data_IF_561536050930
#
_entry.id   IF_561536050930
#
_cell.length_a   1.000
_cell.length_b   1.000
_cell.length_c   1.000
_cell.angle_alpha   90.00
_cell.angle_beta   90.00
_cell.angle_gamma   90.00
#
_symmetry.space_group_name_H-M   'P 1'
#
loop_
_entity.id
_entity.type
_entity.pdbx_description
1 polymer ?
#
# COMPACT_ATOMS: atom_id res chain seq x y z
N UNK A 1 15.48 -1.24 -9.80
CA UNK A 1 16.15 0.38 -9.91
C UNK A 1 14.95 0.88 -9.01
N UNK A 2 15.43 1.81 -8.07
CA UNK A 2 14.71 2.47 -7.57
C UNK A 2 13.88 3.93 -8.71
N UNK A 3 12.78 4.08 -8.63
CA UNK A 3 11.74 5.20 -9.67
C UNK A 3 11.44 5.96 -8.70
N UNK A 4 10.69 7.43 -9.57
CA UNK A 4 10.27 8.19 -8.41
C UNK A 4 8.89 7.69 -8.15
N UNK A 5 8.56 8.39 -7.05
CA UNK A 5 6.87 7.88 -6.99
C UNK A 5 6.26 7.98 -7.43
N UNK A 6 5.18 7.43 -8.26
CA UNK A 6 4.27 7.76 -9.51
C UNK A 6 3.13 8.61 -8.72
N UNK A 7 2.86 9.80 -9.57
CA UNK A 7 1.50 10.32 -9.24
C UNK A 7 0.31 9.61 -8.67
N UNK A 8 0.18 8.72 -9.36
CA UNK A 8 -1.02 7.90 -8.31
C UNK A 8 -1.13 7.28 -7.49
N UNK A 9 0.46 6.53 -6.86
CA UNK A 9 0.75 6.24 -6.15
C UNK A 9 0.64 7.30 -4.80
N UNK A 10 1.47 8.32 -5.29
CA UNK A 10 1.56 9.63 -4.41
C UNK A 10 0.36 9.92 -3.99
N UNK A 11 -0.84 10.39 -4.75
CA UNK A 11 -2.24 10.80 -4.74
C UNK A 11 -3.30 9.30 -3.69
N UNK A 12 -2.11 8.44 -3.59
CA UNK A 12 -3.18 7.39 -2.84
C UNK A 12 -2.97 7.67 -1.28
N UNK A 13 -1.16 7.63 -1.23
CA UNK A 13 -0.73 7.46 0.06
C UNK A 13 -0.96 9.33 0.63
N UNK A 14 -1.10 10.14 0.15
CA UNK A 14 -1.80 11.71 0.48
C UNK A 14 -3.39 11.36 1.16
N UNK A 15 -4.00 10.40 0.17
CA UNK A 15 -5.59 10.40 0.39
C UNK A 15 -5.55 9.13 2.07
N UNK A 16 -4.85 8.61 2.36
CA UNK A 16 -4.93 8.15 3.30
C UNK A 16 -4.30 8.45 4.01
N UNK A 17 -3.50 9.19 4.30
CA UNK A 17 -2.69 10.22 5.57
C UNK A 17 -2.99 11.82 5.53
N UNK A 18 -4.82 11.86 4.81
CA UNK A 18 -4.72 12.79 4.93
C UNK A 18 -5.70 12.97 7.05
N UNK A 19 -5.18 12.94 7.54
CA UNK A 19 -5.69 12.88 9.22
C UNK A 19 -4.92 14.04 9.46
N UNK A 20 -5.16 14.58 10.30
CA UNK A 20 -4.62 15.82 11.12
C UNK A 20 -3.75 15.13 12.70
N UNK A 21 -3.64 13.63 12.04
CA UNK A 21 -2.54 13.22 13.74
C UNK A 21 -1.31 13.59 13.22
N UNK A 22 -0.26 13.26 14.13
CA UNK A 22 0.87 13.65 13.65
C UNK A 22 1.61 12.67 13.37
N UNK A 23 1.15 11.41 12.83
CA UNK A 23 1.90 10.20 12.54
C UNK A 23 1.24 10.41 11.11
N UNK A 24 0.04 10.23 10.44
CA UNK A 24 -0.66 11.04 9.34
C UNK A 24 0.67 12.45 8.43
N UNK A 25 0.60 13.49 9.43
CA UNK A 25 1.65 14.33 9.15
C UNK A 25 2.93 14.15 8.74
N UNK A 26 3.55 13.48 9.33
CA UNK A 26 5.05 12.95 9.81
C UNK A 26 5.08 11.99 8.15
N UNK A 27 4.54 11.12 8.56
CA UNK A 27 4.35 10.27 6.52
C UNK A 27 4.20 11.15 5.39
N UNK A 28 2.99 11.95 5.36
CA UNK A 28 2.77 12.57 4.53
C UNK A 28 4.35 13.55 3.98
N UNK A 29 4.43 13.79 4.96
CA UNK A 29 5.85 14.88 4.70
C UNK A 29 6.91 14.42 4.18
N UNK A 30 6.84 12.53 4.31
CA UNK A 30 7.99 11.97 3.40
C UNK A 30 7.88 11.69 1.99
N UNK A 31 6.64 11.97 1.35
CA UNK A 31 6.71 11.77 -0.04
C UNK A 31 7.06 12.36 -0.80
N UNK A 32 7.59 13.56 -1.05
CA UNK A 32 8.53 13.98 -1.71
C UNK A 32 10.42 13.34 -1.70
N UNK A 33 10.13 12.69 -1.14
CA UNK A 33 11.58 12.04 -0.90
C UNK A 33 11.44 10.38 -0.83
N UNK A 34 10.65 9.90 -1.48
CA UNK A 34 10.01 8.51 -1.18
C UNK A 34 10.33 8.33 -2.83
N UNK A 35 10.33 6.84 -2.54
CA UNK A 35 11.02 6.26 -4.31
C UNK A 35 10.24 4.73 -3.93
N UNK A 36 9.54 4.26 -5.24
CA UNK A 36 9.52 2.96 -5.39
C UNK A 36 10.70 1.99 -5.74
N UNK A 37 10.78 0.97 -4.94
CA UNK A 37 12.08 0.05 -5.39
C UNK A 37 11.25 -1.28 -5.36
N UNK A 38 10.09 -1.63 -5.71
CA UNK A 38 9.64 -3.27 -5.96
C UNK A 38 8.20 -2.72 -6.05
N UNK A 39 7.45 -4.11 -6.80
CA UNK A 39 6.77 -3.96 -6.87
C UNK A 39 6.13 -5.36 -7.69
N UNK A 40 4.94 -6.28 -6.96
CA UNK A 40 5.04 -7.65 -6.79
C UNK A 40 4.43 -7.75 -8.34
N UNK A 41 5.21 -9.07 -8.54
CA UNK A 41 5.10 -9.51 -9.91
C UNK A 41 3.73 -10.12 -10.47
N UNK A 42 2.74 -10.63 -9.09
CA UNK A 42 1.69 -11.63 -9.07
C UNK A 42 0.67 -10.61 -9.74
N UNK A 43 0.58 -9.21 -10.00
CA UNK A 43 -0.64 -8.84 -10.30
C UNK A 43 -1.52 -8.21 -9.39
N UNK A 44 -1.03 -8.07 -8.05
CA UNK A 44 -1.52 -7.37 -7.02
C UNK A 44 -0.98 -5.75 -7.30
N UNK A 45 -2.03 -4.57 -6.70
CA UNK A 45 -1.41 -3.61 -6.64
C UNK A 45 -0.73 -3.24 -5.24
N UNK A 46 0.34 -3.89 -4.90
CA UNK A 46 1.70 -3.39 -4.25
C UNK A 46 2.52 -3.29 -4.44
N UNK A 47 3.26 -1.62 -3.82
CA UNK A 47 3.88 -0.94 -3.83
C UNK A 47 5.32 -1.11 -2.73
N UNK A 48 6.49 -1.68 -3.07
CA UNK A 48 7.32 -1.31 -2.00
C UNK A 48 7.84 0.19 -1.95
N UNK A 49 7.84 0.83 -1.34
CA UNK A 49 8.67 2.33 -0.93
C UNK A 49 9.93 2.17 0.10
N UNK A 50 10.96 3.59 -0.39
CA UNK A 50 11.75 3.51 0.26
C UNK A 50 12.11 5.50 0.46
N UNK A 51 12.26 5.64 1.75
CA UNK A 51 12.53 7.14 1.90
C UNK A 51 13.82 7.21 1.83
N UNK A 52 14.36 8.56 1.81
CA UNK A 52 15.29 9.12 1.93
C UNK A 52 15.07 9.46 3.32
N UNK A 53 16.09 8.45 3.96
CA UNK A 53 15.93 8.56 5.73
C UNK A 53 17.30 9.85 6.55
N UNK A 54 18.02 10.84 5.31
CA UNK A 54 18.67 11.86 5.34
C UNK A 54 18.11 12.98 5.28
N UNK A 55 16.85 13.07 4.41
CA UNK A 55 16.40 14.42 4.12
C UNK A 55 14.93 14.51 4.71
N UNK A 56 14.05 13.58 5.77
CA UNK A 56 13.30 13.69 6.51
C UNK A 56 13.26 12.88 7.53
N UNK A 57 12.43 13.32 9.17
CA UNK A 57 12.65 12.53 10.59
C UNK A 57 12.03 11.24 9.87
N UNK A 58 11.96 10.49 11.14
CA UNK A 58 11.12 9.44 11.20
C UNK A 58 10.02 10.18 11.71
N UNK A 59 8.22 9.29 11.45
CA UNK A 59 7.01 9.48 11.90
C UNK A 59 7.35 9.14 13.76
N UNK A 60 6.57 9.90 14.42
CA UNK A 60 6.47 8.79 15.99
C UNK A 60 6.07 7.71 15.76
N UNK A 61 6.44 7.03 16.92
CA UNK A 61 5.96 5.39 16.88
C UNK A 61 4.33 5.41 17.27
N UNK A 62 3.88 4.14 16.04
CA UNK A 62 2.45 3.96 15.62
C UNK A 62 2.55 1.91 15.69
N UNK A 63 0.82 2.38 15.69
CA UNK A 63 0.86 0.52 15.08
C UNK A 63 1.03 -0.06 13.75
N UNK A 64 0.57 -0.80 13.27
CA UNK A 64 0.44 -1.64 12.62
C UNK A 64 -0.75 -2.11 11.70
N UNK A 65 -1.21 -2.09 10.38
CA UNK A 65 -0.90 -0.47 9.27
C UNK A 65 -0.95 1.02 9.80
N UNK A 66 0.13 1.75 9.41
CA UNK A 66 -0.28 3.26 9.69
C UNK A 66 -1.17 3.63 9.11
N UNK A 67 -1.91 3.60 8.18
CA UNK A 67 -2.97 3.86 8.07
C UNK A 67 -3.98 2.60 6.90
N UNK A 68 -5.45 2.56 6.50
CA UNK A 68 -6.11 1.82 6.11
C UNK A 68 -7.17 2.32 5.79
N UNK A 69 -7.64 1.69 5.00
CA UNK A 69 -9.18 2.24 4.22
C UNK A 69 -9.70 1.20 3.36
N UNK A 70 -11.25 0.99 3.30
CA UNK A 70 -11.90 0.22 3.47
C UNK A 70 -12.69 0.84 2.21
N UNK A 71 -13.31 -0.27 0.70
CA UNK A 71 -14.08 -0.31 -0.37
C UNK A 71 -14.94 -1.00 -0.03
N UNK A 72 -16.56 -0.57 0.07
CA UNK A 72 -17.06 -1.69 0.50
C UNK A 72 -17.74 -2.21 -1.10
N UNK A 73 -17.94 -1.20 -1.97
CA UNK A 73 -18.72 -1.68 -3.42
C UNK A 73 -18.22 -0.78 -4.53
N UNK A 74 -18.13 -0.77 -6.23
CA UNK A 74 -18.12 -2.28 -6.17
C UNK A 74 -16.99 -3.04 -6.07
N UNK A 75 -15.88 -2.89 -5.81
CA UNK A 75 -14.69 -3.81 -5.51
C UNK A 75 -14.45 -4.23 -4.09
N UNK A 76 -15.03 -5.04 -3.69
CA UNK A 76 -15.16 -5.44 -2.45
C UNK A 76 -13.45 -5.43 -1.64
N UNK A 77 -12.55 -4.61 -1.39
CA UNK A 77 -11.30 -3.97 -1.76
C UNK A 77 -10.73 -2.99 -0.24
N UNK A 78 -9.40 -3.42 0.53
CA UNK A 78 -9.05 -2.89 1.32
C UNK A 78 -7.52 -1.65 0.69
N UNK A 79 -7.17 -0.78 1.25
CA UNK A 79 -5.93 -0.55 0.71
C UNK A 79 -4.82 -0.21 2.25
N UNK A 80 -4.25 -0.88 2.64
CA UNK A 80 -3.05 -0.53 3.54
C UNK A 80 -1.92 0.24 3.63
N UNK A 81 -1.32 1.36 4.31
CA UNK A 81 0.02 1.99 4.01
C UNK A 81 0.74 1.34 5.62
N UNK A 82 1.85 0.85 5.10
CA UNK A 82 2.89 0.31 6.03
C UNK A 82 4.68 1.20 6.81
N UNK A 83 4.71 1.22 7.70
CA UNK A 83 5.88 2.22 7.95
C UNK A 83 6.51 1.31 8.83
N UNK A 84 7.94 1.20 8.28
CA UNK A 84 9.04 0.50 8.89
C UNK A 84 10.06 1.49 9.55
N UNK A 85 10.00 1.32 11.08
CA UNK A 85 11.21 2.44 11.58
C UNK A 85 10.94 3.85 11.71
N UNK A 86 9.32 4.20 11.35
CA UNK A 86 8.54 5.30 11.11
C UNK A 86 8.93 5.85 9.75
N UNK A 87 9.23 5.19 8.87
CA UNK A 87 9.39 5.44 7.56
C UNK A 87 8.58 4.69 6.54
N UNK A 88 7.93 5.19 5.04
CA UNK A 88 7.20 4.69 4.74
C UNK A 88 7.68 3.61 4.12
N UNK A 89 7.10 2.33 3.74
CA UNK A 89 7.68 0.75 3.41
C UNK A 89 7.01 0.50 2.22
N UNK A 90 5.92 0.37 2.77
CA UNK A 90 4.46 -0.44 1.47
C UNK A 90 3.37 0.19 1.54
N UNK A 91 2.93 0.23 0.26
CA UNK A 91 1.49 0.79 -0.20
C UNK A 91 1.16 -0.83 -0.55
N UNK A 92 -0.24 -1.45 0.27
CA UNK A 92 -0.83 -2.45 -0.96
C UNK A 92 -2.70 -2.75 -0.73
N UNK A 93 -2.68 -2.33 -2.21
CA UNK A 93 -3.93 -2.82 -2.31
C UNK A 93 -4.50 -4.52 -2.40
N UNK A 94 -5.32 -4.80 -1.49
CA UNK A 94 -6.25 -6.18 -1.84
C UNK A 94 -7.24 -6.09 -2.29
N UNK A 95 -8.20 -7.35 -2.62
CA UNK A 95 -9.62 -7.14 -2.88
C UNK A 95 -9.79 -8.23 -1.95
N UNK A 96 -11.04 -8.37 -1.39
CA UNK A 96 -11.54 -9.41 -0.30
C UNK A 96 -12.27 -10.74 -1.13
N UNK A 97 -11.86 -10.43 -2.56
CA UNK A 97 -12.84 -11.48 -3.38
C UNK A 97 -12.13 -12.85 -3.19
N UNK A 98 -13.42 -13.34 -2.20
CA UNK A 98 -13.28 -15.15 -1.90
C UNK A 98 -13.39 -15.89 -2.83
N UNK A 99 -13.51 -15.20 -4.08
CA UNK A 99 -13.61 -16.74 -5.29
C UNK A 99 -12.19 -17.25 -5.68
N UNK A 100 -11.50 -17.77 -5.31
CA UNK A 100 -10.65 -18.65 -5.75
C UNK A 100 -10.99 -18.88 -7.67
N UNK A 101 -10.32 -18.32 -8.28
CA UNK A 101 -10.50 -18.30 -9.67
C UNK A 101 -10.18 -19.68 -10.15
N UNK A 102 -10.95 -20.29 -9.71
CA UNK A 102 -10.81 -21.74 -10.28
C UNK A 102 -11.47 -21.87 -11.96
N UNK A 103 -10.29 -21.23 -12.52
CA UNK A 103 -9.95 -21.52 -14.14
C UNK A 103 -8.99 -22.76 -14.23
N UNK A 104 -9.48 -23.60 -14.10
CA UNK A 104 -9.00 -25.38 -14.94
C UNK A 104 -9.00 -26.15 -13.69
N UNK A 105 -10.20 -27.18 -13.64
CA UNK A 105 -9.83 -28.82 -13.76
C UNK A 105 -11.28 -29.19 -13.93
N UNK A 106 -11.57 -29.71 -15.21
CA UNK A 106 -12.18 -31.08 -15.57
C UNK A 106 -13.27 -31.44 -14.84
N UNK A 107 -13.98 -31.53 -14.64
CA UNK A 107 -15.17 -32.47 -13.90
C UNK A 107 -15.45 -33.53 -15.61
N UNK A 108 -14.59 -33.93 -15.22
CA UNK A 108 -14.87 -35.54 -15.91
C UNK A 108 -15.54 -36.64 -14.47
N UNK A 109 -16.48 -37.64 -15.22
CA UNK A 109 -16.99 -38.50 -13.89
C UNK A 109 -17.80 -38.09 -12.96
N UNK A 110 -19.07 -38.39 -12.76
CA UNK A 110 -19.98 -39.50 -12.42
C UNK A 110 -21.68 -39.73 -13.21
N UNK A 111 -21.10 -40.56 -14.09
CA UNK A 111 -21.64 -42.14 -13.49
C UNK A 111 -23.03 -42.23 -13.22
#
# INVERSE_FOLDING_TARGET
>A
MAEPLPMEVAATLDALLTGSDPVSSALRAQLPYARVVGRCGCGCATVDVAVDHTAVPPAPAHGSPAADAWYAEPEDAGVMVFAKDGYLSLLEIYSASSEPSNSGRNALARS
#
